data_IF_762179632238
#
_entry.id   IF_762179632238
#
_cell.length_a   1.000
_cell.length_b   1.000
_cell.length_c   1.000
_cell.angle_alpha   90.00
_cell.angle_beta   90.00
_cell.angle_gamma   90.00
#
_symmetry.space_group_name_H-M   'P 1'
#
loop_
_entity.id
_entity.type
_entity.pdbx_description
1 polymer ?
#
# COMPACT_ATOMS: atom_id res chain seq x y z
N UNK A 1 17.33 48.25 -19.05
CA UNK A 1 18.05 47.16 -18.87
C UNK A 1 17.52 45.97 -19.51
N UNK A 2 17.86 44.99 -20.42
CA UNK A 2 16.99 43.77 -20.71
C UNK A 2 16.37 42.57 -19.78
N UNK A 3 15.29 42.01 -19.27
CA UNK A 3 14.81 41.31 -18.77
C UNK A 3 15.62 39.80 -19.51
N UNK A 4 16.69 38.94 -18.81
CA UNK A 4 17.31 37.50 -19.07
C UNK A 4 15.94 36.54 -19.46
N UNK A 5 15.58 35.98 -20.72
CA UNK A 5 15.32 34.91 -20.75
C UNK A 5 15.17 33.77 -19.96
N UNK A 6 14.52 33.54 -19.43
CA UNK A 6 14.65 31.73 -19.09
C UNK A 6 14.07 31.08 -19.70
N UNK A 7 15.16 30.24 -20.84
CA UNK A 7 14.66 29.35 -21.84
C UNK A 7 13.51 28.46 -21.66
N UNK A 8 12.41 27.78 -21.68
CA UNK A 8 11.53 27.05 -21.32
C UNK A 8 12.36 26.17 -22.47
N UNK A 9 12.73 24.86 -22.18
CA UNK A 9 13.27 23.18 -22.74
C UNK A 9 12.32 22.34 -23.19
N UNK A 10 11.19 23.36 -24.00
CA UNK A 10 10.59 21.96 -24.71
C UNK A 10 11.30 20.69 -25.38
N UNK A 11 11.36 19.28 -24.54
CA UNK A 11 11.69 18.67 -24.71
C UNK A 11 10.98 17.60 -25.41
N UNK A 12 10.86 17.94 -27.29
CA UNK A 12 11.01 17.21 -28.16
C UNK A 12 11.67 15.53 -28.05
N UNK A 13 11.01 14.51 -27.62
CA UNK A 13 11.71 13.50 -28.52
C UNK A 13 10.62 12.32 -28.98
N UNK A 14 10.47 11.68 -29.76
CA UNK A 14 9.75 11.00 -30.29
C UNK A 14 9.90 9.23 -29.70
N UNK A 15 8.73 9.02 -29.33
CA UNK A 15 9.02 7.56 -28.77
C UNK A 15 7.96 6.70 -30.02
N UNK A 16 9.02 6.16 -30.67
CA UNK A 16 8.08 4.98 -31.53
C UNK A 16 8.05 3.77 -30.45
N UNK A 17 6.52 3.72 -30.08
CA UNK A 17 5.99 2.81 -30.06
C UNK A 17 5.62 2.09 -31.23
N UNK A 18 6.25 0.97 -30.94
CA UNK A 18 5.52 0.03 -32.09
C UNK A 18 4.44 -0.91 -31.26
N UNK A 19 3.33 -0.95 -31.86
CA UNK A 19 2.04 -1.76 -31.59
C UNK A 19 1.96 -2.90 -32.22
N UNK A 20 2.04 -3.78 -31.19
CA UNK A 20 1.44 -5.20 -31.49
C UNK A 20 0.78 -5.82 -30.09
N UNK A 21 -0.38 -5.56 -30.44
CA UNK A 21 -1.29 -6.60 -30.36
C UNK A 21 -2.71 -6.77 -31.22
N UNK A 22 -2.82 -6.66 -32.32
CA UNK A 22 -4.17 -7.04 -32.84
C UNK A 22 -3.98 -8.48 -33.64
N UNK A 23 -5.28 -9.21 -32.99
CA UNK A 23 -5.67 -10.24 -33.60
C UNK A 23 -7.27 -10.21 -33.35
N UNK A 24 -7.98 -9.33 -33.83
CA UNK A 24 -9.54 -10.42 -34.44
C UNK A 24 -9.71 -8.69 -35.75
N UNK A 25 -9.90 -10.05 -36.99
CA UNK A 25 -10.31 -9.62 -37.99
C UNK A 25 -11.97 -9.24 -38.02
N UNK A 26 -13.32 -8.30 -38.33
CA UNK A 26 -13.82 -8.63 -38.80
C UNK A 26 -14.43 -6.63 -39.69
N UNK A 27 -14.18 -6.89 -40.37
CA UNK A 27 -14.80 -6.10 -41.84
C UNK A 27 -16.70 -5.79 -41.81
N UNK A 28 -17.31 -4.26 -41.97
CA UNK A 28 -18.21 -4.71 -42.32
C UNK A 28 -18.58 -3.24 -42.54
N UNK A 29 -18.97 -2.99 -43.94
CA UNK A 29 -18.53 -1.73 -44.44
C UNK A 29 -20.10 -0.74 -44.25
N UNK A 30 -20.14 0.23 -43.70
CA UNK A 30 -21.56 1.63 -43.77
C UNK A 30 -21.59 2.92 -44.69
N UNK A 31 -22.56 2.68 -45.45
CA UNK A 31 -22.97 3.52 -46.78
C UNK A 31 -24.25 4.65 -46.41
N UNK A 32 -24.65 5.68 -46.00
CA UNK A 32 -25.69 6.69 -46.20
C UNK A 32 -25.66 7.32 -44.83
N UNK A 33 -25.43 8.57 -44.64
CA UNK A 33 -26.28 9.96 -45.92
C UNK A 33 -27.25 10.71 -44.75
N UNK A 34 -27.19 11.37 -44.38
CA UNK A 34 -28.59 12.03 -44.00
C UNK A 34 -28.27 13.08 -42.81
N UNK A 35 -28.19 14.36 -42.83
CA UNK A 35 -28.14 15.59 -42.44
C UNK A 35 -28.90 15.86 -40.98
N UNK A 36 -28.37 17.36 -40.66
CA UNK A 36 -28.34 17.80 -39.68
C UNK A 36 -30.03 18.56 -39.80
N UNK A 37 -29.95 18.97 -38.52
CA UNK A 37 -30.07 20.70 -37.53
C UNK A 37 -29.83 20.85 -36.46
N UNK A 38 -29.91 21.81 -35.46
CA UNK A 38 -29.21 22.10 -34.85
C UNK A 38 -29.86 23.00 -33.63
N UNK A 39 -29.48 22.56 -32.08
CA UNK A 39 -29.39 23.94 -31.68
C UNK A 39 -28.92 23.35 -30.34
N UNK A 40 -27.64 24.62 -30.32
CA UNK A 40 -26.87 24.46 -29.11
C UNK A 40 -27.04 25.00 -27.50
N UNK A 41 -26.27 24.37 -26.88
CA UNK A 41 -26.01 24.93 -25.18
C UNK A 41 -24.26 23.76 -25.43
N UNK A 42 -23.11 24.74 -24.44
CA UNK A 42 -22.08 24.26 -24.15
C UNK A 42 -21.84 23.22 -23.68
N UNK A 43 -21.66 21.90 -23.77
CA UNK A 43 -21.58 20.52 -23.01
C UNK A 43 -20.13 20.59 -23.13
N UNK A 44 -19.41 20.41 -22.48
CA UNK A 44 -17.81 19.88 -22.23
C UNK A 44 -18.02 19.00 -23.41
N UNK A 45 -17.44 19.18 -24.08
CA UNK A 45 -16.71 17.78 -25.05
C UNK A 45 -16.07 16.96 -24.43
N UNK A 46 -17.06 15.78 -24.23
CA UNK A 46 -16.36 14.09 -23.31
C UNK A 46 -16.01 13.95 -24.64
N UNK A 47 -14.90 13.36 -24.67
CA UNK A 47 -14.39 12.32 -26.11
C UNK A 47 -14.15 10.75 -24.96
N UNK A 48 -15.40 10.19 -25.66
CA UNK A 48 -15.46 8.99 -25.22
C UNK A 48 -14.19 8.49 -26.30
N UNK A 49 -13.23 8.43 -25.94
CA UNK A 49 -11.80 8.00 -26.40
C UNK A 49 -11.71 6.68 -26.21
N UNK A 50 -12.18 5.09 -26.45
CA UNK A 50 -11.45 3.73 -26.23
C UNK A 50 -10.01 3.89 -25.63
N UNK A 51 -9.61 4.28 -23.80
CA UNK A 51 -8.51 4.25 -23.29
C UNK A 51 -8.51 2.67 -23.39
N UNK A 52 -7.76 2.26 -23.98
CA UNK A 52 -6.67 1.04 -23.52
C UNK A 52 -5.86 0.96 -22.77
N UNK A 53 -5.91 -0.24 -22.10
CA UNK A 53 -4.65 -0.48 -20.94
C UNK A 53 -3.67 0.03 -21.01
N UNK A 54 -2.80 0.36 -22.95
CA UNK A 54 -1.77 1.04 -22.81
C UNK A 54 -1.74 2.44 -22.08
N UNK A 55 -2.62 3.35 -21.74
CA UNK A 55 -2.63 4.22 -21.18
C UNK A 55 -1.99 4.58 -19.44
N UNK A 56 -2.09 3.15 -19.20
CA UNK A 56 -1.49 2.85 -17.84
C UNK A 56 -0.43 2.40 -17.55
N UNK A 57 0.01 1.34 -18.72
CA UNK A 57 1.29 1.36 -19.08
C UNK A 57 2.30 2.29 -19.58
N UNK A 58 1.41 3.32 -20.53
CA UNK A 58 2.17 4.34 -21.11
C UNK A 58 2.56 4.97 -19.47
N UNK A 59 1.67 5.68 -18.32
CA UNK A 59 1.79 6.58 -17.28
C UNK A 59 2.93 5.90 -16.47
N UNK A 60 2.75 4.30 -16.58
CA UNK A 60 3.97 3.57 -15.60
C UNK A 60 4.99 3.64 -16.27
N UNK A 61 5.46 3.66 -17.22
CA UNK A 61 6.56 3.83 -18.05
C UNK A 61 7.19 5.03 -18.34
N UNK A 62 5.93 5.91 -18.47
CA UNK A 62 6.51 7.32 -18.30
C UNK A 62 7.34 7.50 -16.70
N UNK A 63 6.58 7.73 -15.44
CA UNK A 63 7.60 7.51 -13.79
C UNK A 63 8.20 6.81 -14.33
N UNK A 64 8.44 5.91 -15.01
CA UNK A 64 10.61 4.71 -14.68
C UNK A 64 11.21 5.91 -16.15
N UNK A 65 10.76 6.23 -17.59
CA UNK A 65 11.88 6.76 -18.09
C UNK A 65 12.45 8.29 -17.88
N UNK A 66 11.88 9.11 -17.09
CA UNK A 66 12.26 10.45 -17.07
C UNK A 66 13.39 10.05 -16.45
N UNK A 67 13.77 8.82 -15.25
CA UNK A 67 15.16 9.22 -14.38
C UNK A 67 16.32 8.48 -14.93
N UNK A 68 16.20 7.40 -15.89
CA UNK A 68 17.31 6.66 -16.35
C UNK A 68 17.07 5.82 -17.57
N UNK A 69 18.47 6.80 -18.24
CA UNK A 69 18.49 6.54 -19.29
C UNK A 69 18.97 5.26 -20.47
N UNK A 70 18.16 4.04 -19.27
CA UNK A 70 18.30 2.42 -19.99
C UNK A 70 17.21 2.21 -20.72
N UNK A 71 17.59 2.35 -22.21
CA UNK A 71 16.38 2.00 -23.07
C UNK A 71 15.94 0.42 -23.19
N UNK A 72 15.25 -0.06 -22.10
CA UNK A 72 14.98 -1.52 -22.14
C UNK A 72 13.17 -1.11 -21.52
N UNK A 73 12.17 -1.35 -22.84
CA UNK A 73 11.16 -1.19 -22.61
C UNK A 73 10.05 -2.22 -22.05
N UNK A 74 9.77 -1.11 -20.87
CA UNK A 74 8.99 -1.98 -20.00
C UNK A 74 7.65 -1.90 -20.07
N UNK A 75 6.71 -3.24 -20.34
CA UNK A 75 5.22 -3.51 -20.75
C UNK A 75 4.77 -4.11 -19.21
N UNK A 76 4.38 -2.51 -18.38
CA UNK A 76 3.19 -3.34 -17.96
C UNK A 76 2.01 -3.84 -18.89
N UNK A 77 1.66 -5.16 -18.87
CA UNK A 77 0.38 -5.57 -20.09
C UNK A 77 -0.64 -5.26 -19.50
N UNK A 78 -1.29 -4.54 -17.91
CA UNK A 78 -2.78 -4.36 -17.64
C UNK A 78 -2.49 -3.44 -16.17
N UNK A 79 -2.88 -2.20 -16.22
CA UNK A 79 -2.81 -1.59 -14.97
C UNK A 79 -4.09 -2.40 -14.52
N UNK A 80 -3.75 -3.42 -13.36
CA UNK A 80 -4.66 -4.12 -12.67
C UNK A 80 -5.83 -4.82 -13.13
N UNK A 81 -5.75 -5.96 -13.68
CA UNK A 81 -7.08 -6.56 -13.98
C UNK A 81 -7.92 -7.44 -13.18
N UNK A 82 -9.08 -7.23 -13.47
CA UNK A 82 -10.22 -7.52 -11.95
C UNK A 82 -10.55 -8.83 -12.54
N UNK A 83 -10.37 -10.19 -11.83
CA UNK A 83 -10.30 -12.02 -12.02
C UNK A 83 -11.07 -12.31 -10.72
N UNK A 84 -11.63 -13.32 -10.81
CA UNK A 84 -12.36 -13.88 -9.74
C UNK A 84 -12.00 -15.10 -9.72
N UNK A 85 -11.84 -16.03 -8.38
CA UNK A 85 -12.05 -17.15 -8.45
C UNK A 85 -13.37 -17.96 -8.05
N UNK A 86 -14.46 -18.90 -8.67
CA UNK A 86 -15.39 -19.07 -8.27
C UNK A 86 -14.95 -20.21 -6.94
N UNK A 87 -15.62 -20.29 -5.77
CA UNK A 87 -15.62 -20.50 -4.41
C UNK A 87 -15.93 -22.60 -4.39
N UNK A 88 -15.33 -23.33 -3.76
CA UNK A 88 -15.64 -24.43 -4.11
C UNK A 88 -16.34 -24.93 -2.91
N UNK A 89 -17.30 -25.82 -2.90
CA UNK A 89 -18.68 -25.74 -2.15
C UNK A 89 -18.85 -27.66 -1.71
N UNK A 90 -16.85 -28.14 -2.22
CA UNK A 90 -16.70 -29.40 -1.80
C UNK A 90 -17.11 -30.17 -3.46
N UNK A 91 -16.03 -31.14 -3.29
CA UNK A 91 -16.12 -32.26 -4.62
C UNK A 91 -16.05 -33.59 -4.06
N UNK A 92 -15.98 -34.59 -4.92
CA UNK A 92 -15.36 -35.96 -4.86
C UNK A 92 -14.50 -36.34 -4.31
N UNK A 93 -13.17 -35.23 -4.37
CA UNK A 93 -11.92 -35.87 -3.66
C UNK A 93 -12.18 -34.79 -2.08
N UNK A 94 -12.80 -34.10 -2.08
CA UNK A 94 -12.50 -33.26 -0.57
C UNK A 94 -14.00 -32.40 -0.39
N UNK A 95 -14.79 -32.83 0.56
CA UNK A 95 -16.19 -32.40 0.74
C UNK A 95 -15.67 -31.06 1.04
N UNK A 96 -14.60 -30.33 1.42
CA UNK A 96 -14.14 -28.84 1.89
C UNK A 96 -14.97 -27.97 1.35
N UNK A 97 -15.29 -27.55 1.80
CA UNK A 97 -15.67 -25.75 1.06
C UNK A 97 -14.87 -25.01 1.63
N UNK A 98 -15.12 -23.72 0.08
CA UNK A 98 -14.23 -22.01 0.95
C UNK A 98 -15.56 -21.55 2.04
N UNK A 99 -14.50 -20.96 2.94
CA UNK A 99 -15.66 -20.40 3.65
C UNK A 99 -15.04 -18.82 4.20
N UNK A 100 -15.33 -18.67 5.97
CA UNK A 100 -14.69 -17.64 6.26
C UNK A 100 -12.98 -17.70 6.83
N UNK A 101 -12.36 -18.91 6.66
CA UNK A 101 -11.06 -19.19 7.53
C UNK A 101 -10.77 -19.57 5.82
N UNK A 102 -11.42 -20.61 5.60
CA UNK A 102 -10.64 -21.78 4.51
C UNK A 102 -10.95 -20.62 2.70
N UNK A 103 -9.67 -20.61 1.98
CA UNK A 103 -9.60 -20.46 0.65
C UNK A 103 -9.73 -21.67 -0.11
N UNK A 104 -10.66 -22.08 -0.68
CA UNK A 104 -10.89 -23.10 -1.71
C UNK A 104 -11.21 -23.02 -2.84
N UNK A 105 -10.54 -22.73 -4.26
CA UNK A 105 -11.16 -22.01 -5.40
C UNK A 105 -11.30 -23.85 -6.47
N UNK A 106 -12.41 -23.57 -7.34
CA UNK A 106 -12.72 -24.60 -7.84
C UNK A 106 -11.26 -24.58 -9.18
N UNK A 107 -10.92 -24.24 -9.32
CA UNK A 107 -10.18 -24.43 -10.16
C UNK A 107 -8.72 -23.29 -9.84
N UNK A 108 -7.52 -23.91 -10.65
CA UNK A 108 -6.23 -22.98 -10.14
C UNK A 108 -5.69 -21.43 -11.12
N UNK A 109 -6.72 -21.63 -12.04
CA UNK A 109 -6.85 -20.24 -13.03
C UNK A 109 -8.04 -19.39 -12.20
N UNK A 110 -7.77 -18.06 -12.69
CA UNK A 110 -8.89 -17.05 -11.90
C UNK A 110 -9.95 -16.54 -13.18
N UNK A 111 -11.30 -16.77 -13.37
CA UNK A 111 -12.08 -15.98 -14.44
C UNK A 111 -12.03 -14.24 -14.62
N UNK A 112 -11.84 -13.95 -15.82
CA UNK A 112 -12.02 -12.46 -16.13
C UNK A 112 -13.45 -11.90 -15.64
N UNK A 113 -13.66 -10.82 -15.14
CA UNK A 113 -15.02 -10.11 -14.96
C UNK A 113 -15.49 -9.76 -15.64
N UNK A 114 -14.90 -9.12 -17.03
CA UNK A 114 -15.64 -8.67 -18.38
C UNK A 114 -13.91 -9.02 -19.29
N UNK A 115 -14.53 -9.40 -21.05
CA UNK A 115 -13.91 -9.38 -21.46
C UNK A 115 -13.35 -7.81 -22.20
N UNK A 116 -14.30 -6.54 -22.45
CA UNK A 116 -13.92 -5.39 -22.43
C UNK A 116 -14.08 -4.32 -21.31
N UNK A 117 -13.35 -4.08 -20.98
CA UNK A 117 -13.18 -2.77 -19.79
C UNK A 117 -14.06 -1.24 -20.32
N UNK A 118 -14.87 -0.87 -19.71
CA UNK A 118 -15.63 0.37 -20.34
C UNK A 118 -14.83 1.01 -19.65
N UNK A 119 -14.05 2.21 -20.36
CA UNK A 119 -13.05 3.76 -19.32
C UNK A 119 -13.42 4.77 -19.79
N UNK A 120 -13.17 5.66 -19.44
CA UNK A 120 -13.21 7.04 -20.00
C UNK A 120 -11.74 7.77 -19.18
N UNK A 121 -11.08 8.86 -19.79
CA UNK A 121 -10.02 9.66 -18.72
C UNK A 121 -10.48 10.95 -18.74
N UNK A 122 -10.08 11.64 -17.20
CA UNK A 122 -10.71 12.68 -16.96
C UNK A 122 -9.06 13.08 -16.90
N UNK A 123 -8.80 14.72 -17.37
CA UNK A 123 -7.61 15.34 -16.94
C UNK A 123 -7.47 16.50 -16.82
N UNK A 124 -6.41 16.80 -15.56
CA UNK A 124 -6.44 18.27 -15.47
C UNK A 124 -4.92 18.45 -14.78
N UNK A 125 -4.63 20.00 -14.60
CA UNK A 125 -2.71 19.82 -14.13
C UNK A 125 -2.49 19.63 -12.88
N UNK A 126 -3.50 19.16 -11.97
CA UNK A 126 -3.00 18.51 -10.91
C UNK A 126 -3.22 16.90 -10.81
N UNK A 127 -4.24 16.33 -11.79
CA UNK A 127 -4.13 14.66 -11.40
C UNK A 127 -4.71 14.31 -13.23
N UNK A 128 -4.47 12.95 -13.51
CA UNK A 128 -4.73 11.93 -14.02
C UNK A 128 -5.63 10.85 -14.04
N UNK A 129 -6.96 10.71 -14.49
CA UNK A 129 -8.01 9.27 -13.88
C UNK A 129 -8.52 9.06 -14.77
N UNK A 130 -8.28 7.36 -14.93
CA UNK A 130 -8.82 6.44 -15.37
C UNK A 130 -10.18 5.70 -15.13
N UNK A 131 -11.12 5.98 -15.37
CA UNK A 131 -12.16 5.73 -14.56
C UNK A 131 -12.49 4.03 -15.63
N UNK A 132 -12.92 2.86 -15.10
CA UNK A 132 -12.78 1.59 -15.60
C UNK A 132 -13.92 1.13 -14.83
N UNK A 133 -14.70 0.71 -15.64
CA UNK A 133 -16.13 -0.01 -15.34
C UNK A 133 -15.93 -1.62 -15.88
N UNK A 134 -15.79 -2.75 -14.81
CA UNK A 134 -15.81 -3.93 -15.24
C UNK A 134 -17.20 -4.48 -15.34
N UNK A 135 -17.80 -4.11 -14.55
CA UNK A 135 -19.64 -4.88 -14.40
C UNK A 135 -20.16 -3.90 -13.44
N UNK A 136 -21.46 -4.22 -13.57
CA UNK A 136 -22.21 -3.04 -12.65
C UNK A 136 -22.21 -3.33 -11.17
N UNK A 137 -21.26 -4.01 -10.97
CA UNK A 137 -21.09 -5.04 -9.24
C UNK A 137 -19.67 -4.04 -9.01
N UNK A 138 -18.23 -4.17 -10.00
CA UNK A 138 -16.76 -3.62 -10.14
C UNK A 138 -16.44 -2.86 -11.23
N UNK A 139 -15.89 -1.54 -10.01
CA UNK A 139 -15.51 -0.50 -10.92
C UNK A 139 -14.06 -0.32 -10.66
N UNK A 140 -13.19 0.56 -10.79
CA UNK A 140 -11.55 1.13 -10.80
C UNK A 140 -11.74 2.74 -10.80
N UNK A 141 -10.55 3.62 -10.19
CA UNK A 141 -10.21 4.35 -10.61
C UNK A 141 -8.71 4.67 -10.54
N UNK A 142 -8.19 4.87 -11.55
CA UNK A 142 -6.92 4.68 -11.58
C UNK A 142 -6.23 6.30 -11.78
N UNK A 143 -5.17 6.71 -10.86
CA UNK A 143 -4.83 7.69 -10.46
C UNK A 143 -3.84 8.06 -10.89
N UNK A 144 -3.08 9.30 -11.56
CA UNK A 144 -1.44 9.82 -11.08
C UNK A 144 -1.64 11.04 -11.28
N UNK A 145 -1.75 11.55 -9.65
CA UNK A 145 -0.94 12.90 -9.47
C UNK A 145 -0.12 13.25 -10.01
N UNK A 146 -0.04 14.58 -10.47
CA UNK A 146 1.18 15.27 -10.45
C UNK A 146 2.28 15.27 -9.24
N UNK A 147 3.77 15.01 -9.86
CA UNK A 147 4.76 15.00 -9.03
C UNK A 147 4.95 13.76 -7.60
N UNK A 148 3.86 12.75 -7.88
CA UNK A 148 4.00 11.59 -7.20
C UNK A 148 4.61 10.39 -7.57
N UNK A 149 5.40 9.33 -7.77
CA UNK A 149 6.01 8.44 -7.66
C UNK A 149 4.98 7.10 -7.53
N UNK A 150 3.91 6.93 -7.74
CA UNK A 150 3.16 5.98 -7.86
C UNK A 150 1.98 6.59 -8.40
N UNK A 151 1.26 4.98 -8.62
CA UNK A 151 -0.05 5.16 -9.11
C UNK A 151 -1.24 4.58 -8.12
N UNK A 152 -1.83 5.26 -7.72
CA UNK A 152 -3.38 5.02 -6.91
C UNK A 152 -4.13 4.38 -7.76
N UNK A 153 -4.59 3.53 -6.84
CA UNK A 153 -5.68 2.47 -7.87
C UNK A 153 -6.69 2.24 -6.98
N UNK A 154 -7.98 2.86 -6.73
CA UNK A 154 -9.00 3.14 -5.88
C UNK A 154 -10.42 2.02 -6.73
N UNK A 155 -10.41 0.86 -6.04
CA UNK A 155 -11.50 -0.08 -6.63
C UNK A 155 -12.54 -0.34 -5.61
N UNK A 156 -13.76 -0.30 -6.38
CA UNK A 156 -15.09 -0.53 -5.64
C UNK A 156 -15.80 -1.99 -5.86
N UNK A 157 -15.78 -3.00 -5.35
CA UNK A 157 -16.62 -3.97 -5.39
C UNK A 157 -17.98 -4.37 -4.78
N UNK A 158 -19.03 -4.88 -5.43
CA UNK A 158 -20.02 -5.01 -4.36
C UNK A 158 -21.47 -4.70 -5.05
N UNK A 159 -22.59 -5.18 -4.75
CA UNK A 159 -22.66 -6.23 -4.36
C UNK A 159 -22.14 -7.05 -5.31
N UNK A 160 -21.83 -8.32 -4.43
CA UNK A 160 -20.93 -9.34 -5.39
C UNK A 160 -22.44 -10.45 -5.49
N UNK A 161 -22.22 -10.63 -7.31
CA UNK A 161 -23.94 -11.52 -7.29
C UNK A 161 -23.87 -12.64 -7.00
N UNK A 162 -24.70 -13.49 -6.69
CA UNK A 162 -24.98 -15.04 -6.41
C UNK A 162 -26.02 -15.39 -6.56
N UNK A 163 -27.34 -14.80 -7.90
CA UNK A 163 -27.89 -15.09 -8.41
C UNK A 163 -28.21 -16.36 -9.10
N UNK A 164 -26.17 -17.14 -9.44
CA UNK A 164 -25.99 -18.13 -10.21
C UNK A 164 -25.61 -19.11 -9.30
N UNK A 165 -25.84 -18.83 -7.72
CA UNK A 165 -25.53 -20.33 -7.14
C UNK A 165 -23.93 -20.17 -6.72
N UNK A 166 -23.12 -19.49 -7.07
CA UNK A 166 -21.83 -19.35 -7.06
C UNK A 166 -21.24 -18.34 -6.19
N UNK A 167 -20.44 -18.68 -5.11
CA UNK A 167 -19.95 -17.51 -4.52
C UNK A 167 -18.14 -17.34 -4.81
N UNK A 168 -17.87 -16.34 -4.38
CA UNK A 168 -16.79 -15.37 -5.55
C UNK A 168 -15.51 -15.00 -4.79
N UNK A 169 -14.75 -14.88 -5.12
CA UNK A 169 -14.05 -14.14 -4.25
C UNK A 169 -12.90 -13.34 -5.40
N UNK A 170 -13.09 -12.41 -5.47
CA UNK A 170 -12.28 -11.25 -6.47
C UNK A 170 -10.68 -10.81 -5.92
N UNK A 171 -10.31 -10.52 -7.31
CA UNK A 171 -9.03 -10.21 -7.21
C UNK A 171 -8.49 -8.95 -7.67
N UNK A 172 -7.43 -8.47 -7.27
CA UNK A 172 -6.38 -7.62 -8.20
C UNK A 172 -5.69 -8.41 -8.58
N UNK A 173 -5.38 -8.25 -9.93
CA UNK A 173 -3.98 -9.18 -10.82
C UNK A 173 -3.52 -8.18 -11.19
N UNK A 174 -2.18 -8.03 -10.78
CA UNK A 174 -1.18 -7.26 -11.44
C UNK A 174 0.01 -8.49 -12.03
N UNK A 175 0.24 -7.87 -13.75
CA UNK A 175 1.19 -9.17 -14.71
C UNK A 175 1.91 -8.15 -15.15
N UNK A 176 3.23 -8.40 -15.30
CA UNK A 176 4.47 -8.07 -15.47
C UNK A 176 5.01 -8.98 -16.40
N UNK A 177 6.41 -8.26 -17.07
CA UNK A 177 7.38 -9.29 -17.72
C UNK A 177 8.24 -9.53 -16.67
N UNK A 178 8.60 -9.56 -15.16
CA UNK A 178 9.60 -9.68 -14.56
C UNK A 178 9.77 -11.23 -14.22
N UNK A 179 11.68 -11.40 -14.32
CA UNK A 179 11.63 -12.85 -13.99
C UNK A 179 11.94 -13.69 -12.72
N UNK A 180 10.82 -13.21 -12.10
CA UNK A 180 10.80 -13.83 -10.30
C UNK A 180 11.55 -14.78 -9.95
N UNK A 181 11.27 -15.94 -10.79
CA UNK A 181 11.49 -17.37 -10.40
C UNK A 181 11.15 -17.88 -9.07
N UNK A 182 9.57 -17.63 -9.10
CA UNK A 182 8.55 -18.04 -8.11
C UNK A 182 9.18 -17.48 -6.71
N UNK A 183 9.56 -16.70 -6.45
CA UNK A 183 9.86 -15.98 -5.27
C UNK A 183 9.07 -14.26 -5.58
N UNK A 184 8.57 -13.79 -4.32
CA UNK A 184 7.93 -13.13 -3.70
C UNK A 184 7.96 -13.14 -2.47
N UNK A 185 7.59 -10.87 -2.12
CA UNK A 185 7.68 -11.18 -0.49
C UNK A 185 6.66 -10.26 -0.31
N UNK A 186 6.34 -10.63 0.87
CA UNK A 186 5.12 -9.94 1.89
C UNK A 186 5.44 -9.20 3.31
N UNK A 187 4.84 -8.30 3.50
CA UNK A 187 5.18 -7.63 4.99
C UNK A 187 4.70 -9.01 6.02
N UNK A 188 5.01 -8.81 7.25
CA UNK A 188 4.58 -9.42 8.46
C UNK A 188 4.32 -8.14 9.62
N UNK A 189 2.90 -8.27 10.07
CA UNK A 189 2.12 -7.44 10.71
C UNK A 189 2.48 -5.87 10.28
N UNK A 190 3.01 -5.36 9.14
CA UNK A 190 3.39 -4.18 8.47
C UNK A 190 4.18 -4.12 8.64
N UNK A 191 5.20 -5.03 9.05
CA UNK A 191 6.67 -4.62 9.76
C UNK A 191 8.17 -5.41 8.99
N UNK A 192 8.40 -6.47 9.06
CA UNK A 192 9.31 -7.46 9.01
C UNK A 192 8.65 -7.78 7.40
N UNK A 193 10.01 -7.74 6.42
CA UNK A 193 9.81 -8.14 5.10
C UNK A 193 10.04 -10.12 5.10
N UNK A 194 8.82 -10.61 4.88
CA UNK A 194 9.07 -12.56 4.55
C UNK A 194 9.53 -12.47 2.93
N UNK A 195 10.56 -12.86 2.89
CA UNK A 195 10.60 -13.74 1.48
C UNK A 195 10.02 -15.02 1.27
N UNK A 196 9.15 -15.10 0.21
CA UNK A 196 8.04 -16.24 0.18
C UNK A 196 8.53 -17.07 -1.01
N UNK A 197 8.54 -18.38 -1.41
CA UNK A 197 8.90 -18.69 -3.03
C UNK A 197 8.00 -20.35 -3.20
N UNK A 198 7.09 -19.85 -4.06
CA UNK A 198 6.18 -20.43 -4.52
C UNK A 198 6.56 -22.11 -4.51
N UNK A 199 5.32 -22.95 -4.16
CA UNK A 199 5.14 -24.40 -3.85
C UNK A 199 6.47 -24.71 -2.73
N UNK A 200 6.62 -23.83 -1.39
CA UNK A 200 7.72 -24.22 -0.84
C UNK A 200 7.83 -23.96 0.53
N UNK A 201 8.18 -24.87 2.01
CA UNK A 201 8.34 -24.71 2.39
C UNK A 201 9.71 -24.82 3.25
N UNK A 202 10.12 -24.03 4.45
CA UNK A 202 11.11 -24.31 4.91
C UNK A 202 11.67 -25.19 5.77
N UNK A 203 10.69 -26.00 6.84
CA UNK A 203 10.79 -26.62 7.44
C UNK A 203 10.06 -28.23 7.31
N UNK A 204 9.41 -28.25 6.21
CA UNK A 204 9.26 -29.67 5.88
C UNK A 204 8.73 -29.59 3.97
N UNK A 205 9.06 -30.86 3.69
CA UNK A 205 8.49 -30.90 2.40
C UNK A 205 7.24 -31.01 2.09
N UNK A 206 6.66 -29.49 1.13
CA UNK A 206 5.58 -29.89 0.91
C UNK A 206 4.82 -31.02 -0.09
N UNK A 207 3.76 -31.52 -0.19
CA UNK A 207 2.98 -32.06 -1.18
C UNK A 207 2.01 -31.29 -1.34
N UNK A 208 2.11 -30.83 -2.79
CA UNK A 208 0.79 -29.47 -2.77
C UNK A 208 -0.34 -30.11 -4.07
N UNK A 209 -1.35 -29.88 -2.88
CA UNK A 209 -2.37 -30.50 -3.35
C UNK A 209 -3.28 -29.09 -3.28
N UNK A 210 -2.95 -27.99 -3.10
CA UNK A 210 -3.62 -26.76 -3.71
C UNK A 210 -3.05 -25.29 -3.83
N UNK A 211 -2.74 -25.54 -5.36
CA UNK A 211 -1.41 -24.63 -6.06
C UNK A 211 -1.79 -23.20 -5.74
N UNK A 212 -3.09 -23.01 -5.80
CA UNK A 212 -3.40 -21.46 -5.46
C UNK A 212 -3.21 -20.48 -4.30
N UNK A 213 -4.12 -21.88 -3.35
CA UNK A 213 -4.73 -21.11 -1.40
C UNK A 213 -3.20 -21.16 -1.11
N UNK A 214 -2.62 -22.77 -0.91
CA UNK A 214 -1.35 -23.19 -0.12
C UNK A 214 -0.33 -22.09 -0.97
N UNK A 215 0.01 -20.86 -1.67
CA UNK A 215 0.27 -20.05 -2.04
C UNK A 215 0.11 -18.47 -1.40
N UNK A 216 -1.09 -18.23 -1.10
CA UNK A 216 -1.56 -17.07 -0.52
C UNK A 216 -0.85 -16.82 1.01
N UNK A 217 -0.69 -15.90 1.51
CA UNK A 217 -0.10 -14.77 2.52
C UNK A 217 -0.84 -14.02 2.87
N UNK A 218 -0.84 -13.23 4.16
CA UNK A 218 -1.33 -12.32 4.54
C UNK A 218 -0.45 -11.12 4.12
N UNK A 219 -1.11 -10.09 3.82
CA UNK A 219 -0.21 -8.38 3.33
C UNK A 219 -1.24 -7.60 4.43
N UNK A 220 -0.60 -6.84 5.32
CA UNK A 220 -0.95 -6.09 5.75
C UNK A 220 -1.11 -4.74 5.57
N UNK A 221 0.43 -4.68 5.17
CA UNK A 221 0.57 -3.34 4.28
C UNK A 221 1.63 -3.13 3.23
N UNK A 222 1.95 -4.59 2.38
CA UNK A 222 2.35 -4.67 1.12
C UNK A 222 3.27 -5.96 0.60
N UNK A 223 3.40 -6.14 -0.64
CA UNK A 223 3.34 -7.14 -1.49
C UNK A 223 4.70 -6.97 -2.48
N UNK A 224 5.53 -7.57 -2.39
CA UNK A 224 6.11 -6.92 -3.80
C UNK A 224 6.92 -8.20 -4.52
N UNK A 225 7.02 -8.33 -6.01
CA UNK A 225 7.91 -8.93 -6.73
C UNK A 225 9.07 -7.89 -7.08
N UNK A 226 10.45 -8.79 -7.76
CA UNK A 226 11.37 -7.88 -8.47
C UNK A 226 12.36 -8.77 -9.16
N UNK A 227 13.21 -8.48 -9.93
CA UNK A 227 14.38 -9.05 -10.79
C UNK A 227 15.03 -8.28 -10.01
N UNK A 228 16.63 -8.62 -11.16
CA UNK A 228 17.74 -8.03 -11.34
C UNK A 228 17.74 -6.26 -11.33
N UNK A 229 16.70 -5.53 -12.41
CA UNK A 229 16.71 -4.64 -12.71
C UNK A 229 15.23 -3.78 -11.92
N UNK A 230 14.14 -4.42 -11.71
CA UNK A 230 12.81 -3.79 -11.31
C UNK A 230 12.27 -4.17 -10.07
N UNK A 231 11.42 -3.84 -9.35
CA UNK A 231 10.57 -4.51 -8.47
C UNK A 231 9.10 -3.18 -8.13
N UNK A 232 8.36 -4.51 -8.61
CA UNK A 232 6.96 -3.86 -8.47
C UNK A 232 6.22 -3.93 -7.10
N UNK A 233 6.53 -3.39 -6.73
CA UNK A 233 5.54 -3.29 -4.93
C UNK A 233 4.43 -3.02 -4.95
N UNK A 234 3.23 -3.42 -4.62
CA UNK A 234 1.81 -3.01 -4.10
C UNK A 234 1.95 -2.76 -2.69
N UNK A 235 1.58 -1.66 -2.17
CA UNK A 235 0.70 -1.17 -1.31
C UNK A 235 -1.00 -1.24 -0.94
N UNK A 236 -1.03 -1.57 0.53
CA UNK A 236 -2.31 -1.99 0.94
C UNK A 236 -3.14 -0.97 2.04
N UNK A 237 -4.20 -0.44 0.82
CA UNK A 237 -4.85 0.22 2.69
C UNK A 237 -5.65 -0.61 3.75
N UNK A 238 -5.35 -2.02 4.03
CA UNK A 238 -5.93 -2.25 4.96
C UNK A 238 -5.28 -4.49 4.37
N UNK A 239 -5.71 -5.16 5.76
CA UNK A 239 -4.86 -6.44 5.30
C UNK A 239 -6.15 -7.20 4.39
N UNK A 240 -4.71 -7.87 3.59
CA UNK A 240 -5.81 -8.56 2.39
C UNK A 240 -4.75 -9.66 2.49
N UNK A 241 -5.86 -10.95 1.69
CA UNK A 241 -4.73 -12.17 1.40
C UNK A 241 -4.08 -11.91 -0.27
N UNK A 242 -3.04 -11.74 -0.53
CA UNK A 242 -2.29 -11.99 -1.21
C UNK A 242 -1.32 -12.96 -1.71
N UNK A 243 -0.68 -13.11 -2.85
CA UNK A 243 0.08 -14.09 -3.79
C UNK A 243 0.55 -13.92 -4.92
N UNK A 244 1.98 -14.37 -5.70
CA UNK A 244 2.43 -14.63 -6.67
C UNK A 244 2.32 -15.56 -7.56
N UNK A 245 1.26 -16.15 -8.29
CA UNK A 245 0.48 -17.72 -8.62
C UNK A 245 1.53 -18.09 -9.98
N UNK A 246 2.10 -16.70 -10.43
CA UNK A 246 3.15 -17.06 -11.79
C UNK A 246 4.10 -15.92 -11.68
N UNK A 247 5.53 -16.27 -12.47
CA UNK A 247 6.06 -15.23 -12.61
C UNK A 247 5.98 -14.02 -13.21
N UNK A 248 6.35 -12.67 -12.80
CA UNK A 248 5.86 -11.59 -13.15
C UNK A 248 4.56 -11.17 -12.64
N UNK A 249 4.02 -11.95 -11.35
CA UNK A 249 2.45 -11.64 -11.13
C UNK A 249 2.37 -11.55 -9.89
N UNK A 250 1.28 -10.14 -9.24
CA UNK A 250 1.01 -10.01 -8.15
C UNK A 250 -0.28 -10.35 -8.50
N UNK A 251 -0.93 -10.86 -7.04
CA UNK A 251 -2.31 -10.80 -6.80
C UNK A 251 -2.62 -10.17 -5.21
N UNK A 252 -3.76 -10.20 -5.39
CA UNK A 252 -4.76 -9.38 -4.10
C UNK A 252 -5.92 -10.03 -3.54
N UNK A 253 -6.76 -10.51 -3.10
CA UNK A 253 -7.78 -10.46 -3.00
C UNK A 253 -8.91 -9.62 -2.13
N UNK A 254 -9.84 -9.03 -2.65
CA UNK A 254 -10.04 -7.41 -2.22
C UNK A 254 -11.63 -7.83 -1.68
N UNK A 255 -12.08 -9.26 -2.59
CA UNK A 255 -13.65 -8.86 -1.37
C UNK A 255 -13.77 -10.88 -1.75
N UNK A 256 -14.81 -11.42 -0.78
CA UNK A 256 -15.23 -12.58 -0.69
C UNK A 256 -16.38 -12.38 -0.15
N UNK A 257 -17.35 -13.08 -1.26
CA UNK A 257 -18.76 -13.82 -1.04
C UNK A 257 -19.13 -15.01 -1.18
N UNK A 258 -19.26 -16.06 -0.04
CA UNK A 258 -19.79 -17.28 -0.04
C UNK A 258 -20.99 -17.55 0.06
N UNK A 259 -21.23 -18.93 -0.18
CA UNK A 259 -22.59 -19.67 -0.18
C UNK A 259 -22.84 -20.96 1.27
N UNK A 260 -21.48 -21.34 1.37
CA UNK A 260 -21.13 -22.25 2.45
C UNK A 260 -20.61 -21.44 3.49
N UNK A 261 -20.64 -22.49 5.19
CA UNK A 261 -19.43 -22.49 5.79
C UNK A 261 -18.54 -23.28 5.49
N UNK A 262 -17.22 -23.34 6.01
CA UNK A 262 -16.25 -23.86 5.75
C UNK A 262 -16.26 -24.61 7.21
N UNK A 263 -16.93 -25.06 7.93
CA UNK A 263 -17.00 -26.07 8.74
C UNK A 263 -15.85 -25.84 9.91
N UNK A 264 -15.48 -24.86 10.53
CA UNK A 264 -14.22 -24.22 11.13
C UNK A 264 -14.95 -23.48 12.46
N UNK A 265 -16.37 -23.67 12.67
CA UNK A 265 -17.16 -23.53 14.26
C UNK A 265 -17.87 -22.02 13.84
N UNK A 266 -18.12 -21.32 12.95
CA UNK A 266 -18.56 -20.10 13.12
C UNK A 266 -20.38 -20.43 12.57
N UNK A 267 -19.99 -21.49 11.99
CA UNK A 267 -21.56 -21.90 11.59
C UNK A 267 -21.92 -20.65 10.88
N UNK A 268 -21.69 -20.28 10.05
CA UNK A 268 -22.35 -19.32 9.14
C UNK A 268 -21.50 -19.02 7.71
N UNK A 269 -21.86 -18.95 6.85
CA UNK A 269 -21.11 -18.55 5.37
C UNK A 269 -20.99 -17.25 5.51
N UNK A 270 -19.81 -16.74 5.06
CA UNK A 270 -19.08 -15.46 4.59
C UNK A 270 -20.22 -14.75 3.66
N UNK A 271 -21.73 -14.53 4.03
CA UNK A 271 -22.70 -13.61 3.34
C UNK A 271 -23.14 -12.44 3.75
N UNK A 272 -21.97 -11.31 4.02
CA UNK A 272 -22.24 -10.13 4.40
C UNK A 272 -23.02 -9.20 3.69
N UNK A 273 -24.26 -9.02 4.16
CA UNK A 273 -25.48 -7.83 3.99
C UNK A 273 -24.99 -6.25 3.95
N UNK A 274 -25.59 -5.48 2.83
CA UNK A 274 -24.96 -3.86 3.14
C UNK A 274 -25.58 -3.48 3.97
N UNK A 275 -26.14 -2.28 3.97
CA UNK A 275 -27.24 -1.30 4.84
C UNK A 275 -28.34 -1.63 3.75
N UNK A 276 -28.79 -1.47 2.35
CA UNK A 276 -29.94 -1.86 1.74
C UNK A 276 -30.45 -3.13 1.67
N UNK A 277 -29.93 -4.42 2.27
CA UNK A 277 -30.28 -5.58 2.05
C UNK A 277 -29.69 -6.25 1.43
N UNK A 278 -28.70 -5.60 0.55
CA UNK A 278 -27.89 -6.44 -0.75
C UNK A 278 -26.86 -6.94 -0.12
N UNK A 279 -25.94 -7.38 -1.01
CA UNK A 279 -24.01 -7.89 -0.72
C UNK A 279 -23.54 -6.55 -0.30
N UNK A 280 -22.88 -6.43 0.75
CA UNK A 280 -22.10 -5.64 1.11
C UNK A 280 -21.13 -5.10 0.34
N UNK A 281 -20.96 -4.06 -0.27
CA UNK A 281 -20.21 -3.60 -0.86
C UNK A 281 -18.90 -2.48 -0.44
N UNK A 282 -17.81 -2.86 -1.04
CA UNK A 282 -15.99 -2.16 -0.45
C UNK A 282 -15.60 -1.55 -1.78
N UNK A 283 -14.95 -0.76 -0.90
CA UNK A 283 -14.24 0.19 -1.64
C UNK A 283 -12.69 0.40 -0.67
N UNK A 284 -11.60 0.31 -1.75
CA UNK A 284 -10.40 0.06 -1.11
C UNK A 284 -9.37 0.54 -1.89
N UNK A 285 -8.05 1.26 -1.43
CA UNK A 285 -7.26 1.74 -2.53
C UNK A 285 -5.65 0.51 -2.34
N UNK A 286 -5.03 0.51 -3.51
CA UNK A 286 -3.15 0.12 -3.66
C UNK A 286 -3.06 0.81 -4.13
N UNK A 287 -1.49 1.66 -4.16
CA UNK A 287 -0.39 2.17 -4.42
C UNK A 287 0.22 1.02 -5.42
N UNK A 288 0.36 1.48 -6.22
CA UNK A 288 1.53 1.20 -7.12
C UNK A 288 2.73 1.51 -7.17
N UNK A 289 4.02 0.77 -7.03
CA UNK A 289 5.36 1.41 -7.65
C UNK A 289 6.05 0.45 -8.19
N UNK A 290 6.92 0.94 -9.47
CA UNK A 290 8.02 0.49 -9.97
C UNK A 290 9.19 1.24 -9.68
N UNK A 291 10.17 0.57 -8.93
CA UNK A 291 11.69 1.29 -8.67
C UNK A 291 12.30 0.43 -9.08
N UNK A 292 13.89 0.94 -8.84
CA UNK A 292 15.13 0.07 -8.63
C UNK A 292 15.36 -0.59 -7.72
N UNK A 293 15.36 -2.25 -7.12
CA UNK A 293 15.42 -2.95 -6.34
C UNK A 293 16.44 -2.71 -5.14
N UNK A 294 17.21 -2.06 -5.47
CA UNK A 294 18.53 -1.00 -4.49
C UNK A 294 17.44 -0.02 -3.58
N UNK A 295 16.57 0.70 -3.82
CA UNK A 295 16.54 2.05 -3.59
C UNK A 295 14.67 1.77 -3.44
N UNK A 296 14.06 0.73 -3.66
CA UNK A 296 12.49 0.78 -3.22
C UNK A 296 11.94 0.69 -2.24
N UNK A 297 12.82 0.18 -1.09
CA UNK A 297 12.75 0.29 0.06
C UNK A 297 12.41 1.59 1.04
N UNK A 298 13.43 2.94 0.45
CA UNK A 298 13.07 3.98 0.97
C UNK A 298 11.78 4.66 0.58
N UNK A 299 11.25 4.07 -0.78
CA UNK A 299 10.33 4.98 -0.89
C UNK A 299 8.94 3.76 -0.56
N UNK A 300 8.72 2.63 -0.48
CA UNK A 300 7.73 1.89 -0.24
C UNK A 300 7.87 1.70 1.16
N UNK A 301 9.01 1.42 2.48
CA UNK A 301 8.61 1.81 4.13
C UNK A 301 8.21 3.24 4.38
N UNK A 302 8.34 4.47 3.77
CA UNK A 302 7.80 5.63 4.09
C UNK A 302 6.66 5.90 3.79
N UNK A 303 6.24 5.50 2.53
CA UNK A 303 4.41 5.45 2.17
C UNK A 303 3.37 4.68 2.71
N UNK A 304 3.82 3.60 3.07
CA UNK A 304 3.18 2.86 3.69
C UNK A 304 2.52 3.05 5.26
N UNK A 305 3.68 3.82 5.82
CA UNK A 305 3.45 4.60 7.28
C UNK A 305 2.97 5.82 6.83
N UNK A 306 2.85 6.42 5.74
CA UNK A 306 1.72 7.99 5.58
C UNK A 306 0.11 7.52 5.01
N UNK A 307 0.21 5.97 4.37
CA UNK A 307 -0.99 5.66 4.22
C UNK A 307 -1.85 4.84 5.95
N UNK A 308 -1.13 4.51 6.37
CA UNK A 308 -1.59 4.18 7.60
C UNK A 308 -1.75 5.22 8.55
N UNK A 309 -0.81 5.71 8.48
CA UNK A 309 -1.42 7.18 9.45
C UNK A 309 -2.02 8.26 8.87
N UNK A 310 -2.78 8.33 7.57
CA UNK A 310 -3.64 9.05 6.96
C UNK A 310 -4.83 9.51 7.50
N UNK A 311 -4.85 11.09 7.83
CA UNK A 311 -5.53 11.64 8.18
C UNK A 311 -6.93 11.17 7.73
N UNK A 312 -8.43 10.77 8.83
CA UNK A 312 -9.78 10.91 7.95
C UNK A 312 -9.86 12.98 7.98
N UNK A 313 -9.87 13.45 6.86
CA UNK A 313 -10.26 14.43 5.97
C UNK A 313 -12.36 14.75 6.34
N UNK A 314 -12.64 15.42 7.38
CA UNK A 314 -14.07 15.20 7.46
C UNK A 314 -13.98 17.05 7.07
N UNK A 315 -15.25 17.33 5.94
CA UNK A 315 -15.78 18.82 5.41
C UNK A 315 -17.11 18.66 5.93
N UNK A 316 -17.77 19.76 6.60
CA UNK A 316 -18.69 20.10 6.79
C UNK A 316 -19.12 21.36 6.38
N UNK A 317 -20.38 22.15 5.72
CA UNK A 317 -20.74 23.45 5.90
C UNK A 317 -21.03 24.23 7.25
N UNK A 318 -20.23 25.28 6.91
CA UNK A 318 -20.26 25.98 8.51
C UNK A 318 -21.10 26.75 8.11
N UNK A 319 -21.62 27.54 9.76
CA UNK A 319 -22.76 28.64 9.97
C UNK A 319 -21.15 29.31 10.22
N UNK A 320 -20.21 29.20 10.60
CA UNK A 320 -19.11 30.19 10.29
C UNK A 320 -19.40 31.67 9.99
N UNK A 321 -18.83 32.84 10.75
CA UNK A 321 -18.55 33.93 9.46
C UNK A 321 -17.75 33.72 8.21
N UNK A 322 -18.60 34.49 7.01
CA UNK A 322 -17.71 33.95 5.96
C UNK A 322 -15.91 34.40 5.99
N UNK A 323 -15.43 33.47 5.59
CA UNK A 323 -13.88 33.37 5.64
C UNK A 323 -13.18 34.78 5.26
N UNK A 324 -13.09 35.86 6.02
CA UNK A 324 -12.69 37.23 5.61
C UNK A 324 -10.83 36.41 5.54
N UNK A 325 -10.20 36.70 4.52
CA UNK A 325 -9.12 36.74 4.24
C UNK A 325 -7.49 37.73 5.07
N UNK A 326 -8.70 38.88 6.04
CA UNK A 326 -8.13 40.06 6.44
C UNK A 326 -7.78 39.28 7.80
N UNK A 327 -8.38 38.11 8.67
CA UNK A 327 -8.61 37.86 9.42
C UNK A 327 -7.33 37.31 10.57
N UNK A 328 -6.33 38.35 11.19
CA UNK A 328 -5.14 38.31 11.62
C UNK A 328 -5.03 36.65 12.27
N UNK A 329 -3.92 36.24 11.66
CA UNK A 329 -2.94 34.89 11.91
C UNK A 329 -4.21 33.92 12.72
N UNK A 330 -4.70 33.03 11.27
CA UNK A 330 -5.14 31.65 11.64
C UNK A 330 -3.90 30.41 11.46
N UNK A 331 -3.34 29.98 12.72
CA UNK A 331 -2.66 29.44 12.75
C UNK A 331 -2.52 27.91 11.78
N UNK A 332 -2.15 28.51 10.48
CA UNK A 332 -2.38 27.09 9.54
C UNK A 332 -1.89 25.75 9.56
N UNK A 333 -0.55 25.94 10.47
CA UNK A 333 0.53 24.99 10.36
C UNK A 333 0.75 24.80 11.41
N UNK A 334 0.95 23.67 12.41
CA UNK A 334 1.81 23.28 13.56
C UNK A 334 2.38 21.94 13.74
N UNK A 335 3.62 22.01 14.45
CA UNK A 335 4.40 21.04 14.79
C UNK A 335 4.52 20.72 16.11
N UNK A 336 4.85 19.85 16.86
CA UNK A 336 4.92 19.93 18.21
C UNK A 336 6.96 19.20 17.95
N UNK A 337 7.13 18.89 17.00
CA UNK A 337 8.51 18.51 16.90
C UNK A 337 9.58 19.78 16.60
N UNK A 338 10.88 19.62 17.41
CA UNK A 338 11.20 20.28 17.13
C UNK A 338 12.07 20.59 15.25
N UNK A 339 12.33 19.51 15.09
CA UNK A 339 12.77 18.84 13.76
C UNK A 339 12.06 17.76 13.02
N UNK A 340 11.76 17.94 11.71
CA UNK A 340 11.41 16.60 11.33
C UNK A 340 12.29 15.06 11.26
N UNK A 341 11.76 13.95 11.94
CA UNK A 341 12.45 13.07 11.91
C UNK A 341 12.73 12.64 10.44
N UNK A 342 14.16 11.71 10.69
CA UNK A 342 14.65 11.31 9.92
C UNK A 342 13.91 10.54 9.03
N UNK A 343 14.04 9.79 7.60
CA UNK A 343 13.08 8.70 7.24
C UNK A 343 13.52 7.21 7.75
N UNK A 344 14.29 7.04 8.61
CA UNK A 344 14.83 5.62 9.09
C UNK A 344 14.23 6.10 10.82
N UNK A 345 13.61 6.92 11.30
CA UNK A 345 13.02 7.34 12.46
C UNK A 345 11.53 7.21 12.56
N UNK A 346 10.49 6.53 12.89
CA UNK A 346 9.10 6.61 13.22
C UNK A 346 8.76 6.93 14.25
N UNK A 347 7.89 8.03 14.92
CA UNK A 347 7.21 8.11 15.93
C UNK A 347 6.21 7.58 16.21
N UNK A 348 5.91 5.61 16.44
CA UNK A 348 5.52 5.24 16.67
C UNK A 348 3.94 5.11 17.60
N UNK A 349 4.41 5.83 18.53
CA UNK A 349 3.48 5.95 19.63
C UNK A 349 3.89 7.40 20.35
N UNK A 350 3.04 8.46 20.81
CA UNK A 350 3.29 9.58 21.60
C UNK A 350 1.74 9.44 22.09
N UNK A 351 1.40 8.99 23.40
CA UNK A 351 0.29 9.10 24.47
C UNK A 351 0.65 9.24 25.93
N UNK A 352 -0.73 9.78 26.63
CA UNK A 352 -1.10 9.98 27.27
C UNK A 352 -0.55 9.11 28.31
N UNK A 353 0.04 8.36 29.42
CA UNK A 353 0.13 7.45 30.51
C UNK A 353 -0.18 7.96 31.93
N UNK A 354 -0.67 9.32 32.30
CA UNK A 354 -0.74 9.88 33.20
C UNK A 354 -0.93 11.84 33.13
N UNK A 355 -1.40 12.10 34.05
CA UNK A 355 -1.78 13.78 33.34
C UNK A 355 -0.62 14.15 33.13
N UNK A 356 1.04 13.59 33.74
CA UNK A 356 2.20 14.58 33.96
C UNK A 356 3.07 13.42 32.96
N UNK A 357 2.74 12.14 32.41
CA UNK A 357 3.59 11.43 31.60
C UNK A 357 2.89 11.03 30.09
N UNK A 358 3.86 10.68 29.37
CA UNK A 358 3.89 10.22 28.27
C UNK A 358 4.54 8.60 27.90
N UNK A 359 3.71 7.70 27.55
CA UNK A 359 4.13 6.58 26.75
C UNK A 359 4.88 6.84 25.25
N UNK A 360 6.11 6.86 24.88
CA UNK A 360 6.90 6.85 23.95
C UNK A 360 7.37 6.16 22.72
N UNK A 361 6.76 5.63 21.79
CA UNK A 361 7.67 4.71 21.31
C UNK A 361 8.50 4.87 19.75
N UNK A 362 9.50 4.75 19.48
CA UNK A 362 10.33 5.29 18.69
C UNK A 362 10.34 3.68 17.51
N UNK A 363 10.69 3.99 17.02
CA UNK A 363 11.24 2.87 15.67
C UNK A 363 11.83 2.95 14.78
N UNK A 364 12.87 1.92 14.41
CA UNK A 364 13.69 2.08 12.68
C UNK A 364 12.44 1.73 12.13
N UNK A 365 12.25 1.69 10.78
CA UNK A 365 11.20 1.44 10.17
C UNK A 365 12.33 -0.18 8.85
N UNK A 366 13.51 -0.01 8.42
CA UNK A 366 14.13 -0.89 7.74
C UNK A 366 14.38 -1.63 8.25
N UNK A 367 14.81 -2.54 7.28
CA UNK A 367 15.47 -4.26 7.88
C UNK A 367 17.10 -3.67 7.56
N UNK A 368 18.00 -4.51 8.34
CA UNK A 368 19.53 -4.81 7.89
C UNK A 368 19.47 -4.69 6.47
N UNK A 369 19.98 -3.96 5.57
CA UNK A 369 20.58 -4.46 4.04
C UNK A 369 19.17 -4.30 3.61
N UNK A 370 18.58 -3.65 3.83
CA UNK A 370 16.84 -3.49 3.03
C UNK A 370 17.31 -1.93 1.69
N UNK A 371 18.20 -1.43 2.20
CA UNK A 371 18.77 -0.11 1.51
C UNK A 371 19.36 0.32 1.98
N UNK A 372 20.49 0.53 1.16
CA UNK A 372 21.91 1.28 0.59
C UNK A 372 22.31 2.51 2.47
N UNK A 373 20.77 3.56 2.48
CA UNK A 373 20.87 4.49 2.63
C UNK A 373 20.30 4.68 4.25
N UNK A 374 18.87 3.83 4.37
CA UNK A 374 18.25 4.31 5.28
C UNK A 374 18.73 3.11 6.31
N UNK A 375 18.90 1.80 5.91
CA UNK A 375 19.31 0.53 6.82
C UNK A 375 20.37 0.55 7.99
N UNK A 376 21.18 1.89 8.35
CA UNK A 376 22.49 2.14 9.40
C UNK A 376 21.50 2.68 10.67
N UNK A 377 22.04 2.27 11.44
CA UNK A 377 21.79 2.68 12.87
C UNK A 377 21.57 3.99 13.06
N UNK A 378 20.78 4.58 13.69
CA UNK A 378 20.73 5.95 13.62
C UNK A 378 20.10 6.51 15.54
N UNK A 379 21.26 7.71 15.26
CA UNK A 379 21.05 8.37 17.24
C UNK A 379 20.19 9.14 17.07
N UNK A 380 19.40 9.77 17.90
CA UNK A 380 18.57 10.85 18.07
C UNK A 380 18.65 11.29 19.44
N UNK A 381 18.25 12.54 19.80
CA UNK A 381 18.71 13.22 21.44
C UNK A 381 17.10 13.55 21.69
N UNK A 382 16.34 12.45 22.79
CA UNK A 382 15.19 13.16 23.14
C UNK A 382 14.81 14.17 24.06
N UNK A 383 16.20 14.77 24.51
CA UNK A 383 15.63 16.14 25.32
C UNK A 383 15.55 17.13 24.82
N UNK A 384 15.30 17.51 23.30
CA UNK A 384 15.42 18.26 22.04
C UNK A 384 14.27 18.29 21.14
N UNK A 385 13.37 17.02 21.52
CA UNK A 385 12.78 16.41 20.37
C UNK A 385 11.76 16.91 20.00
N UNK A 386 11.08 17.75 21.22
CA UNK A 386 9.78 18.83 21.18
C UNK A 386 9.93 19.76 21.13
N UNK A 387 9.36 21.14 20.48
CA UNK A 387 9.41 22.34 20.54
C UNK A 387 8.50 23.16 21.64
N UNK A 388 7.39 22.11 22.25
CA UNK A 388 6.56 22.61 22.93
C UNK A 388 6.29 22.44 24.76
N UNK A 389 7.27 21.54 24.50
CA UNK A 389 7.79 21.02 25.89
C UNK A 389 8.60 20.12 26.15
N UNK A 390 9.39 20.21 27.03
CA UNK A 390 10.48 19.19 27.59
C UNK A 390 10.39 17.85 27.63
N UNK A 391 10.63 16.76 27.81
CA UNK A 391 10.91 15.37 28.54
C UNK A 391 11.85 15.35 29.49
N UNK A 392 11.24 15.12 30.74
CA UNK A 392 12.30 15.00 31.93
C UNK A 392 11.66 13.22 32.39
N UNK A 393 12.63 12.62 33.68
CA UNK A 393 12.55 11.23 33.93
C UNK A 393 12.30 10.07 33.32
N UNK A 394 13.06 10.19 31.68
CA UNK A 394 12.83 9.29 30.61
C UNK A 394 13.34 7.81 30.96
N UNK A 395 12.56 6.92 31.19
CA UNK A 395 12.94 5.44 31.55
C UNK A 395 12.51 4.58 30.34
N UNK A 396 13.45 3.83 30.21
CA UNK A 396 13.52 2.58 29.08
C UNK A 396 12.66 1.76 29.73
N UNK A 397 11.59 1.04 28.83
CA UNK A 397 11.00 0.19 29.25
C UNK A 397 10.78 -1.10 28.36
N UNK A 398 9.93 -2.08 28.46
CA UNK A 398 9.73 -3.48 27.79
C UNK A 398 8.52 -2.73 26.55
N UNK A 399 8.30 -3.11 25.89
CA UNK A 399 7.26 -3.15 24.79
C UNK A 399 6.06 -2.49 25.14
N UNK A 400 5.79 -3.38 25.81
CA UNK A 400 4.42 -3.20 26.70
C UNK A 400 4.59 -1.96 28.03
N UNK A 401 5.49 -1.41 28.14
CA UNK A 401 5.49 -0.31 29.32
C UNK A 401 5.43 -0.90 30.80
N UNK A 402 5.50 -2.29 31.10
CA UNK A 402 5.21 -2.63 32.20
C UNK A 402 6.49 -3.00 33.02
N UNK A 403 7.66 -2.84 32.50
CA UNK A 403 8.99 -3.27 33.14
C UNK A 403 10.14 -2.43 32.61
N UNK A 404 10.82 -1.38 34.09
CA UNK A 404 12.01 -0.96 33.17
C UNK A 404 12.76 -1.78 32.57
N UNK A 405 13.71 -1.54 31.43
CA UNK A 405 14.24 -2.43 30.24
C UNK A 405 15.30 -2.88 30.92
N UNK A 406 15.91 -2.69 32.15
CA UNK A 406 17.48 -2.90 32.76
C UNK A 406 17.41 -4.17 33.90
N UNK A 407 15.38 -4.26 34.22
CA UNK A 407 15.25 -5.62 34.92
C UNK A 407 14.45 -6.83 33.86
N UNK A 408 15.01 -6.59 32.63
CA UNK A 408 14.57 -7.50 31.92
C UNK A 408 15.63 -8.72 31.95
N UNK A 409 14.83 -10.32 32.52
CA UNK A 409 16.21 -11.51 32.42
C UNK A 409 15.61 -12.00 31.28
N UNK A 410 16.53 -12.50 29.78
CA UNK A 410 16.26 -13.36 29.05
C UNK A 410 16.84 -14.88 29.47
N UNK A 411 15.69 -15.86 29.54
CA UNK A 411 16.58 -17.15 29.19
C UNK A 411 17.36 -17.39 28.30
N UNK A 412 18.34 -18.04 28.46
CA UNK A 412 19.23 -19.01 27.96
C UNK A 412 19.31 -20.29 27.11
N UNK A 413 19.00 -20.45 25.91
CA UNK A 413 18.63 -21.60 25.34
C UNK A 413 19.74 -22.20 24.57
N UNK A 414 20.14 -24.09 24.82
CA UNK A 414 20.96 -24.33 23.71
C UNK A 414 20.06 -24.47 22.81
N UNK A 415 20.52 -24.26 21.53
CA UNK A 415 20.23 -24.22 20.08
C UNK A 415 20.87 -25.68 19.19
N UNK A 416 19.83 -25.82 18.74
CA UNK A 416 21.03 -27.15 17.52
C UNK A 416 22.07 -26.13 16.92
N UNK A 417 21.72 -25.18 16.42
CA UNK A 417 23.08 -24.43 16.26
C UNK A 417 24.44 -23.68 16.83
N UNK A 418 24.20 -23.86 17.88
CA UNK A 418 25.29 -22.22 18.80
C UNK A 418 25.36 -23.88 19.82
N UNK A 419 26.77 -24.37 19.65
CA UNK A 419 27.56 -24.79 20.77
C UNK A 419 27.89 -24.51 21.78
N UNK A 420 28.10 -22.70 22.26
CA UNK A 420 27.99 -22.08 23.27
C UNK A 420 27.49 -21.37 23.84
N UNK A 421 27.36 -21.12 24.86
CA UNK A 421 26.47 -20.33 25.42
C UNK A 421 27.42 -18.96 25.76
N UNK A 422 26.91 -17.77 25.09
CA UNK A 422 27.40 -16.68 24.91
C UNK A 422 27.22 -15.96 26.50
N UNK A 423 28.57 -15.30 26.89
CA UNK A 423 28.77 -14.61 27.85
C UNK A 423 28.03 -13.55 28.18
N UNK A 424 28.05 -13.72 29.58
CA UNK A 424 26.96 -12.14 30.11
C UNK A 424 27.24 -10.92 29.37
N UNK A 425 26.54 -10.53 28.82
CA UNK A 425 26.18 -8.86 28.13
C UNK A 425 26.24 -8.30 29.78
N UNK A 426 27.16 -7.43 29.41
CA UNK A 426 27.46 -6.43 30.53
C UNK A 426 26.21 -5.69 30.80
N UNK A 427 25.85 -5.18 32.63
CA UNK A 427 24.76 -4.09 32.61
C UNK A 427 24.86 -3.15 31.23
N UNK A 428 23.74 -2.94 30.69
CA UNK A 428 23.48 -2.04 29.52
C UNK A 428 23.97 -0.67 30.18
N UNK A 429 24.36 0.20 29.71
CA UNK A 429 25.16 1.55 29.82
C UNK A 429 24.10 2.19 30.67
N UNK A 430 24.00 2.80 31.48
CA UNK A 430 23.35 4.03 32.16
C UNK A 430 22.77 4.73 30.34
N UNK A 431 21.41 5.06 30.25
CA UNK A 431 20.32 5.06 28.84
C UNK A 431 21.04 6.83 29.48
N UNK A 432 21.47 7.55 28.04
CA UNK A 432 21.66 8.73 27.75
C UNK A 432 20.65 9.06 26.79
N UNK A 433 19.59 10.11 27.31
CA UNK A 433 18.45 10.93 26.73
C UNK A 433 18.94 10.88 25.16
N UNK A 434 20.37 11.75 25.69
CA UNK A 434 20.88 12.53 24.20
C UNK A 434 21.44 11.70 23.16
N UNK A 435 21.74 10.24 23.36
CA UNK A 435 22.24 9.51 22.57
C UNK A 435 21.68 8.18 22.25
N UNK A 436 19.92 8.79 22.19
CA UNK A 436 19.28 6.88 21.75
C UNK A 436 19.37 6.62 20.25
N UNK A 437 20.19 5.33 19.94
CA UNK A 437 20.59 4.88 18.81
C UNK A 437 19.59 3.75 19.08
N UNK A 438 18.99 3.77 17.64
CA UNK A 438 17.52 3.02 16.97
C UNK A 438 18.60 2.05 16.09
N UNK A 439 18.82 0.73 16.34
CA UNK A 439 18.97 -0.14 15.35
C UNK A 439 18.19 -0.48 14.64
N UNK A 440 18.19 -1.15 12.72
CA UNK A 440 17.75 -1.59 11.84
C UNK A 440 15.99 -2.50 12.68
N UNK A 441 15.18 -2.23 12.35
CA UNK A 441 13.50 -3.07 12.98
C UNK A 441 13.76 -2.69 14.19
N UNK A 442 14.50 -1.88 15.34
CA UNK A 442 14.14 -2.13 16.73
C UNK A 442 12.87 -0.36 17.63
N UNK A 443 12.45 -1.21 17.88
CA UNK A 443 11.07 -0.65 18.89
C UNK A 443 11.82 0.02 20.43
N UNK A 444 12.19 1.29 20.64
CA UNK A 444 12.54 1.35 22.01
C UNK A 444 11.36 1.94 22.72
N UNK A 445 10.92 1.50 23.81
CA UNK A 445 9.83 2.15 24.94
C UNK A 445 10.00 2.97 25.97
N UNK A 446 9.54 4.07 25.84
CA UNK A 446 9.71 4.83 26.87
C UNK A 446 8.38 5.38 27.80
N UNK A 447 9.20 6.12 29.35
CA UNK A 447 8.14 6.31 29.68
C UNK A 447 8.77 7.70 30.28
N UNK A 448 8.00 9.22 29.76
CA UNK A 448 8.74 9.72 30.40
C UNK A 448 7.89 11.42 30.88
N UNK A 449 8.21 12.52 32.04
CA UNK A 449 7.56 13.30 32.29
C UNK A 449 7.54 14.80 31.23
N UNK A 450 6.70 14.89 31.33
CA UNK A 450 6.39 16.06 30.07
C UNK A 450 6.28 17.41 30.71
N UNK A 451 7.22 18.54 31.09
CA UNK A 451 7.05 19.29 31.02
C UNK A 451 7.12 20.54 30.39
N UNK A 452 6.03 21.30 30.27
CA UNK A 452 5.29 22.67 29.04
C UNK A 452 6.53 23.29 29.65
N UNK A 453 7.15 24.31 28.58
CA UNK A 453 8.12 25.05 28.79
C UNK A 453 7.00 26.48 29.02
N UNK A 454 6.99 27.01 30.68
CA UNK A 454 6.81 28.21 30.75
C UNK A 454 6.10 28.90 29.52
N UNK A 455 4.81 29.79 28.63
CA UNK A 455 4.64 31.02 28.19
C UNK A 455 5.18 32.05 29.06
N UNK A 456 6.45 32.39 29.05
CA UNK A 456 6.62 34.05 30.19
C UNK A 456 5.75 35.00 29.43
N UNK A 457 5.22 35.22 30.32
CA UNK A 457 3.94 36.35 29.75
C UNK A 457 4.85 37.61 29.32
N UNK A 458 4.84 37.75 28.13
CA UNK A 458 5.11 38.55 27.16
C UNK A 458 3.82 39.49 26.88
N UNK A 459 3.09 39.79 27.68
CA UNK A 459 2.29 41.16 27.71
C UNK A 459 2.89 41.64 28.99
N UNK A 460 3.69 42.98 28.96
CA UNK A 460 4.17 43.62 29.81
C UNK A 460 5.11 44.58 29.65
N UNK A 461 3.79 45.58 28.62
CA UNK A 461 3.82 46.99 28.63
C UNK A 461 2.64 47.83 27.54
#
# INVERSE_FOLDING_TARGET
MVPQKIDTVLYKNGLVVKDLCLTSRSSINSSGSGNEDSRNLPFARSNTATVTNSWICRAIVRLFSTEQGSGQGFHCCHGGSRKRYNASTGNDESFQPSGAYIFRPNNSSPLPLTQQVRSYLVQNTLVQEVYQNFSSWCSQVVRLYKDQRFVELEWTVGPIPIGDRQGKEVISLFETTLQTDGVFYTDANGRQIMKRRRNTRETWNLNQTEPVAGNYYPVNSRIYIKDKYAQLTVLTDRSQGGSSIKDGSVELMVHRRLLQDDDRGVGEPLLEIGEYGEGLVVRGRHLLLLDNPEQSADTHRTLSIQEYMSPQIVLSYGDGASYSHDSHALQKTFSALQEELPPNVHLLTFALHSPSKVLLRLEHPFQTGESKNSSQPITINLNNLFSSFTLSDIKETTLAANMEKGKQKRMRWRTRTESDLQSDTPLPPTMDPAHITLSPMEIRTFLATIQYRNKAASHGQ
#
